data_IF_880758770020
#
_entry.id   IF_880758770020
#
_cell.length_a   1.000
_cell.length_b   1.000
_cell.length_c   1.000
_cell.angle_alpha   90.00
_cell.angle_beta   90.00
_cell.angle_gamma   90.00
#
_symmetry.space_group_name_H-M   'P 1'
#
loop_
_entity.id
_entity.type
_entity.pdbx_description
1 polymer ?
#
# COMPACT_ATOMS: atom_id res chain seq x y z
N UNK A 1 28.63 -30.52 57.76
CA UNK A 1 27.58 -29.84 58.21
C UNK A 1 26.21 -29.01 57.87
N UNK A 2 25.49 -29.12 56.90
CA UNK A 2 24.29 -30.12 56.93
C UNK A 2 23.66 -29.48 58.21
N UNK A 3 22.77 -28.94 58.35
CA UNK A 3 20.74 -29.50 58.01
C UNK A 3 20.01 -28.07 58.13
N UNK A 4 19.53 -27.54 56.71
CA UNK A 4 18.24 -27.98 55.74
C UNK A 4 17.49 -26.76 56.98
N UNK A 5 16.71 -26.04 55.82
CA UNK A 5 15.43 -25.18 56.31
C UNK A 5 14.54 -25.45 55.01
N UNK A 6 13.16 -26.18 55.66
CA UNK A 6 12.25 -26.86 54.56
C UNK A 6 11.46 -25.78 53.35
N UNK A 7 11.55 -26.15 52.23
CA UNK A 7 10.66 -24.81 51.37
C UNK A 7 9.13 -25.31 51.81
N UNK A 8 8.03 -24.60 50.95
CA UNK A 8 7.02 -24.17 50.83
C UNK A 8 6.76 -23.58 49.79
N UNK A 9 6.56 -24.73 48.69
CA UNK A 9 5.95 -23.96 47.27
C UNK A 9 4.45 -24.57 46.86
N UNK A 10 3.56 -23.23 47.22
CA UNK A 10 2.53 -23.33 46.62
C UNK A 10 2.23 -23.86 45.26
N UNK A 11 2.13 -24.42 44.33
CA UNK A 11 1.30 -24.49 42.88
C UNK A 11 0.27 -24.92 43.11
N UNK A 12 -1.00 -24.16 42.24
CA UNK A 12 -2.11 -24.34 42.36
C UNK A 12 -2.34 -25.72 41.27
N UNK A 13 -2.18 -26.52 41.15
CA UNK A 13 -2.80 -27.31 40.02
C UNK A 13 -4.26 -27.74 40.01
N UNK A 14 -4.90 -26.43 38.84
CA UNK A 14 -6.44 -27.04 37.89
C UNK A 14 -5.98 -27.96 37.13
N UNK A 15 -6.62 -28.88 37.43
CA UNK A 15 -6.72 -30.39 36.39
C UNK A 15 -8.11 -29.94 35.42
N UNK A 16 -7.05 -29.70 34.18
CA UNK A 16 -8.12 -29.69 32.59
C UNK A 16 -8.58 -31.28 32.84
N UNK A 17 -9.86 -31.30 32.92
CA UNK A 17 -10.91 -32.13 32.47
C UNK A 17 -10.95 -31.83 31.12
N UNK A 18 -10.67 -33.22 30.14
CA UNK A 18 -11.15 -32.94 28.47
C UNK A 18 -12.99 -33.26 28.69
N UNK A 19 -13.61 -32.36 27.82
CA UNK A 19 -14.88 -33.38 27.12
C UNK A 19 -14.52 -33.78 26.12
N UNK A 20 -14.14 -35.24 25.82
CA UNK A 20 -14.64 -35.98 24.52
C UNK A 20 -16.09 -35.43 23.82
N UNK A 21 -16.26 -34.42 22.84
CA UNK A 21 -17.23 -34.76 21.87
C UNK A 21 -16.86 -34.91 20.95
N UNK A 22 -17.22 -36.31 20.03
CA UNK A 22 -17.23 -36.59 18.87
C UNK A 22 -18.29 -35.84 18.48
N UNK A 23 -18.69 -34.96 17.36
CA UNK A 23 -19.90 -35.31 16.31
C UNK A 23 -19.33 -34.10 15.29
N UNK A 24 -18.76 -35.01 14.10
CA UNK A 24 -18.81 -34.99 12.70
C UNK A 24 -19.84 -34.15 12.18
N UNK A 25 -20.14 -33.14 11.85
CA UNK A 25 -21.17 -32.87 10.92
C UNK A 25 -20.03 -31.91 9.50
N UNK A 26 -19.43 -32.71 8.20
CA UNK A 26 -19.41 -32.46 7.22
C UNK A 26 -20.05 -30.80 6.69
N UNK A 27 -19.62 -30.19 6.87
CA UNK A 27 -20.20 -29.43 5.94
C UNK A 27 -19.75 -28.93 4.27
N UNK A 28 -20.01 -29.63 4.09
CA UNK A 28 -19.99 -29.85 2.60
C UNK A 28 -20.30 -28.32 1.75
N UNK A 29 -19.36 -28.05 0.93
CA UNK A 29 -19.42 -26.95 0.31
C UNK A 29 -19.32 -27.30 -1.05
N UNK A 30 -20.74 -26.86 -1.14
CA UNK A 30 -21.37 -26.96 -2.52
C UNK A 30 -21.19 -26.07 -3.07
N UNK A 31 -19.86 -26.32 -3.96
CA UNK A 31 -19.14 -24.99 -5.45
C UNK A 31 -20.86 -24.82 -6.18
N UNK A 32 -21.49 -24.16 -6.58
CA UNK A 32 -21.98 -23.56 -7.61
C UNK A 32 -21.43 -22.52 -8.15
N UNK A 33 -20.54 -22.55 -9.51
CA UNK A 33 -19.59 -21.83 -9.94
C UNK A 33 -21.52 -20.60 -11.06
N UNK A 34 -21.33 -19.34 -10.50
CA UNK A 34 -22.13 -18.27 -11.36
C UNK A 34 -21.01 -17.59 -12.08
N UNK A 35 -20.65 -17.83 -12.97
CA UNK A 35 -19.62 -17.02 -13.99
C UNK A 35 -20.96 -16.10 -14.28
N UNK A 36 -21.19 -14.79 -14.29
CA UNK A 36 -21.92 -14.12 -14.54
C UNK A 36 -21.53 -12.98 -15.08
N UNK A 37 -22.39 -12.73 -16.59
CA UNK A 37 -21.36 -12.13 -17.48
C UNK A 37 -20.87 -10.43 -17.56
N UNK A 38 -20.14 -10.10 -17.93
CA UNK A 38 -19.89 -8.14 -18.30
C UNK A 38 -20.77 -7.70 -19.29
N UNK A 39 -22.14 -7.12 -18.17
CA UNK A 39 -22.42 -6.39 -19.08
C UNK A 39 -21.92 -4.55 -18.72
N UNK A 40 -22.34 -4.00 -19.93
CA UNK A 40 -21.51 -2.68 -20.26
C UNK A 40 -23.04 -2.03 -20.29
N UNK A 41 -23.33 -0.82 -19.68
CA UNK A 41 -24.09 0.02 -19.95
C UNK A 41 -23.69 0.74 -21.50
N UNK A 42 -25.15 0.70 -22.51
CA UNK A 42 -25.23 1.31 -23.42
C UNK A 42 -25.32 3.25 -23.78
N UNK A 43 -24.03 3.62 -24.53
CA UNK A 43 -24.04 5.17 -24.81
C UNK A 43 -23.95 5.10 -26.05
N UNK A 44 -24.82 5.64 -26.92
CA UNK A 44 -24.90 5.99 -28.24
C UNK A 44 -24.07 6.92 -28.78
N UNK A 45 -22.97 6.28 -29.70
CA UNK A 45 -22.30 6.92 -31.03
C UNK A 45 -22.49 6.12 -32.08
N UNK A 46 -22.69 6.01 -33.54
CA UNK A 46 -22.78 5.43 -34.34
C UNK A 46 -21.75 5.11 -34.99
N UNK A 47 -21.16 4.24 -35.40
CA UNK A 47 -20.04 3.06 -36.44
C UNK A 47 -20.44 3.89 -37.98
N UNK A 48 -19.38 4.00 -38.10
CA UNK A 48 -18.70 3.96 -39.38
C UNK A 48 -18.10 2.81 -39.80
N UNK A 49 -18.82 1.69 -40.32
CA UNK A 49 -17.26 0.72 -40.72
C UNK A 49 -16.63 0.91 -41.76
N UNK A 50 -15.34 0.67 -41.36
CA UNK A 50 -14.18 -0.17 -42.97
C UNK A 50 -13.15 -1.07 -42.27
N UNK A 51 -14.02 -1.94 -42.56
CA UNK A 51 -12.69 -3.04 -42.47
C UNK A 51 -11.70 -3.25 -42.63
N UNK A 52 -10.48 -3.99 -41.78
CA UNK A 52 -9.31 -4.10 -41.69
C UNK A 52 -8.61 -4.42 -41.15
N UNK A 53 -8.85 -6.11 -41.06
CA UNK A 53 -8.11 -7.01 -40.16
C UNK A 53 -6.43 -7.20 -40.33
N UNK A 54 -6.08 -6.75 -39.34
CA UNK A 54 -4.73 -7.05 -38.83
C UNK A 54 -4.31 -7.46 -37.39
N UNK A 55 -3.18 -8.37 -37.48
CA UNK A 55 -2.67 -8.82 -35.99
C UNK A 55 -1.55 -7.84 -35.59
N UNK A 56 -2.16 -7.17 -33.98
CA UNK A 56 -1.44 -6.48 -33.97
C UNK A 56 -1.32 -6.41 -32.27
N UNK A 57 -0.06 -7.23 -32.11
CA UNK A 57 0.51 -6.98 -30.68
C UNK A 57 0.39 -5.59 -30.56
N UNK A 58 -0.13 -4.85 -29.48
CA UNK A 58 -0.42 -3.52 -29.13
C UNK A 58 0.99 -3.30 -28.25
N UNK A 59 2.09 -2.48 -28.64
CA UNK A 59 2.78 -2.06 -28.38
C UNK A 59 2.61 -1.05 -27.09
N UNK A 60 2.43 -1.33 -26.11
CA UNK A 60 2.19 -0.44 -24.69
C UNK A 60 3.41 0.36 -25.04
N UNK A 61 3.36 1.69 -25.72
CA UNK A 61 4.45 2.85 -25.64
C UNK A 61 4.48 3.17 -23.97
N UNK A 62 6.20 3.00 -23.49
CA UNK A 62 6.19 2.83 -22.13
C UNK A 62 5.95 4.81 -22.11
N UNK A 63 5.40 5.13 -21.19
CA UNK A 63 5.45 6.80 -20.59
C UNK A 63 6.45 7.24 -20.91
N UNK A 64 6.46 8.75 -21.74
CA UNK A 64 6.87 9.33 -21.58
C UNK A 64 7.84 9.76 -20.30
N UNK A 65 9.33 9.94 -19.88
CA UNK A 65 9.62 10.56 -19.21
C UNK A 65 9.12 11.79 -18.90
N UNK A 66 8.43 12.60 -17.54
CA UNK A 66 8.34 14.02 -17.23
C UNK A 66 9.43 14.98 -16.16
N UNK A 67 9.74 15.81 -16.24
CA UNK A 67 10.26 16.64 -15.20
C UNK A 67 9.25 18.01 -14.99
N UNK A 68 8.28 17.92 -14.42
CA UNK A 68 7.55 18.75 -14.09
C UNK A 68 7.95 20.05 -12.54
N UNK A 69 7.32 21.00 -13.09
CA UNK A 69 8.04 22.40 -11.73
C UNK A 69 6.45 21.83 -10.90
N UNK A 70 7.49 21.99 -9.86
CA UNK A 70 6.92 21.67 -8.67
C UNK A 70 5.74 23.05 -8.02
N UNK A 71 6.08 24.21 -8.37
CA UNK A 71 5.03 25.42 -8.23
C UNK A 71 3.92 25.07 -9.19
N UNK A 72 3.97 24.65 -10.40
CA UNK A 72 2.58 24.14 -11.15
C UNK A 72 1.87 23.67 -10.78
N UNK A 73 2.28 22.22 -9.89
CA UNK A 73 1.87 21.71 -9.10
C UNK A 73 1.08 21.87 -7.92
N UNK A 74 1.31 23.08 -7.56
CA UNK A 74 0.90 23.63 -6.23
C UNK A 74 2.14 23.34 -4.96
N UNK A 75 3.29 22.33 -5.40
CA UNK A 75 3.67 21.86 -4.28
C UNK A 75 4.79 23.38 -3.47
N UNK A 76 4.83 23.09 -2.47
CA UNK A 76 6.12 24.19 -1.97
C UNK A 76 6.96 23.88 -0.79
N UNK A 77 7.63 24.00 -0.81
CA UNK A 77 8.81 23.53 0.90
C UNK A 77 8.02 24.27 2.18
N UNK A 78 7.17 24.75 1.89
CA UNK A 78 6.47 24.87 3.15
C UNK A 78 5.65 23.85 3.92
N UNK A 79 5.02 22.80 2.64
CA UNK A 79 4.81 21.55 2.72
C UNK A 79 5.17 20.45 3.18
N UNK A 80 6.19 20.77 3.87
CA UNK A 80 7.08 19.52 4.46
C UNK A 80 7.69 19.93 5.72
N UNK A 81 7.32 19.17 6.17
CA UNK A 81 7.82 19.34 8.02
C UNK A 81 8.62 19.76 8.38
N UNK A 82 9.10 20.15 9.70
CA UNK A 82 10.31 20.89 10.09
C UNK A 82 11.15 19.56 10.39
N UNK A 83 11.18 18.88 10.60
CA UNK A 83 11.83 17.74 11.26
C UNK A 83 12.09 16.92 9.52
N UNK A 84 11.68 16.56 8.75
CA UNK A 84 12.03 16.37 7.47
C UNK A 84 12.71 16.66 6.58
N UNK A 85 12.53 18.37 6.45
CA UNK A 85 13.47 19.12 6.07
C UNK A 85 14.71 19.87 6.67
N UNK A 86 14.88 19.24 7.83
CA UNK A 86 16.38 18.97 8.53
C UNK A 86 16.86 18.53 8.36
N UNK A 87 16.29 16.81 8.45
CA UNK A 87 17.23 15.68 7.64
C UNK A 87 17.28 16.35 5.83
N UNK A 88 16.79 16.43 5.58
CA UNK A 88 16.73 17.07 3.48
C UNK A 88 17.64 17.89 3.98
N UNK A 89 18.05 18.84 4.76
CA UNK A 89 19.22 19.64 4.70
C UNK A 89 20.49 19.24 5.29
N UNK A 90 20.27 18.21 6.25
CA UNK A 90 21.42 17.45 6.88
C UNK A 90 22.24 17.21 5.47
N UNK A 91 21.80 15.70 5.06
CA UNK A 91 21.78 15.26 3.66
C UNK A 91 22.22 15.97 2.63
N UNK A 92 21.80 16.89 2.27
CA UNK A 92 22.18 18.12 1.01
C UNK A 92 23.28 18.65 1.40
N UNK A 93 23.94 19.10 2.52
CA UNK A 93 24.78 20.15 3.28
C UNK A 93 26.39 18.95 2.85
N UNK A 94 25.99 17.36 2.73
CA UNK A 94 27.12 16.83 3.14
C UNK A 94 27.26 16.38 1.36
N UNK A 95 26.84 16.95 0.37
CA UNK A 95 26.93 16.64 -0.98
C UNK A 95 25.87 15.61 -1.92
N UNK A 96 24.95 15.06 -0.62
CA UNK A 96 24.05 14.00 -1.13
C UNK A 96 23.12 14.13 -1.55
N UNK A 97 22.70 13.79 -2.78
CA UNK A 97 21.30 13.78 -3.61
C UNK A 97 19.74 13.42 -2.26
N UNK A 98 18.95 13.95 -2.65
CA UNK A 98 17.80 13.30 -1.49
C UNK A 98 16.59 13.73 -2.55
N UNK A 99 15.78 13.26 -2.24
CA UNK A 99 14.55 13.08 -3.33
C UNK A 99 13.35 12.73 -1.87
N UNK A 100 12.10 13.30 -1.92
CA UNK A 100 10.85 12.81 -1.83
C UNK A 100 10.29 11.68 -2.24
N UNK A 101 9.70 10.92 -1.83
CA UNK A 101 9.20 9.68 -2.74
C UNK A 101 8.28 9.34 -2.45
N UNK A 102 7.09 8.39 -3.13
CA UNK A 102 5.81 8.04 -2.44
C UNK A 102 4.52 8.40 -2.24
N UNK A 103 4.10 7.95 -1.12
CA UNK A 103 2.48 8.30 -0.85
C UNK A 103 2.43 9.66 -0.31
N UNK A 104 3.85 10.37 -0.36
CA UNK A 104 3.91 11.93 0.76
C UNK A 104 3.65 12.85 -0.62
N UNK A 105 4.53 12.77 -1.83
CA UNK A 105 4.71 13.33 -2.97
C UNK A 105 3.37 13.00 -3.82
N UNK A 106 2.80 12.04 -3.93
CA UNK A 106 0.95 12.21 -4.17
C UNK A 106 0.35 12.61 -3.38
N UNK A 107 0.65 12.71 -2.35
CA UNK A 107 -0.61 13.24 -1.22
C UNK A 107 -0.82 15.01 -1.25
N UNK A 108 0.66 15.65 -1.59
CA UNK A 108 1.07 17.03 -1.73
C UNK A 108 0.85 17.22 -2.95
N UNK A 109 0.52 16.95 -3.91
CA UNK A 109 0.05 17.18 -5.65
C UNK A 109 -1.01 16.61 -5.61
N UNK A 110 -2.31 16.31 -4.49
CA UNK A 110 -3.52 16.31 -4.37
C UNK A 110 -4.04 17.06 -3.32
N UNK A 111 -3.46 18.38 -2.82
CA UNK A 111 -3.28 18.93 -2.19
C UNK A 111 -3.87 18.52 -0.75
N UNK A 112 -3.74 17.23 -0.19
CA UNK A 112 -4.00 16.32 0.65
C UNK A 112 -2.87 16.34 2.14
N UNK A 113 -2.47 16.35 3.60
CA UNK A 113 -1.68 15.41 4.22
C UNK A 113 -0.85 14.40 3.99
N UNK A 114 0.10 14.14 3.89
CA UNK A 114 0.63 13.31 4.24
C UNK A 114 1.16 12.70 5.77
N UNK A 115 0.63 11.22 4.96
CA UNK A 115 0.40 10.52 6.80
C UNK A 115 2.13 11.06 7.21
N UNK A 116 3.11 10.57 6.09
CA UNK A 116 4.88 10.32 6.71
C UNK A 116 5.42 11.03 5.41
N UNK A 117 6.53 11.02 5.61
CA UNK A 117 7.64 11.53 4.07
C UNK A 117 8.88 10.96 4.62
N UNK A 118 8.85 9.97 3.00
CA UNK A 118 9.73 9.26 2.77
C UNK A 118 10.99 9.77 2.01
N UNK A 119 12.28 9.53 2.47
CA UNK A 119 13.26 10.21 1.93
C UNK A 119 14.12 9.35 0.99
N UNK A 120 14.81 9.35 0.10
CA UNK A 120 15.41 8.75 -0.68
C UNK A 120 16.56 9.46 -0.88
N UNK A 121 18.00 9.10 -0.98
CA UNK A 121 19.29 9.73 -0.85
C UNK A 121 20.49 8.91 -1.19
N UNK A 122 21.42 9.47 -2.53
CA UNK A 122 22.58 8.90 -3.27
C UNK A 122 23.50 8.71 -2.00
N UNK A 123 22.98 8.78 -0.61
CA UNK A 123 24.51 8.52 0.59
C UNK A 123 23.80 7.23 0.93
N UNK A 124 24.92 5.55 0.76
CA UNK A 124 25.03 4.44 1.67
C UNK A 124 24.25 5.05 2.80
N UNK A 125 23.63 3.89 3.44
CA UNK A 125 23.27 3.95 5.15
C UNK A 125 23.96 3.96 5.81
N UNK A 126 25.48 3.55 6.22
CA UNK A 126 26.22 3.84 6.56
C UNK A 126 26.82 5.36 6.90
N UNK A 127 26.87 6.30 5.32
CA UNK A 127 27.02 7.72 5.43
C UNK A 127 25.33 8.35 6.13
N UNK A 128 24.26 8.11 6.17
CA UNK A 128 22.90 8.38 7.06
C UNK A 128 23.58 8.78 7.89
N UNK A 129 23.76 7.63 8.81
CA UNK A 129 23.87 7.23 10.56
C UNK A 129 25.46 8.18 10.78
N UNK A 130 26.03 8.07 9.96
CA UNK A 130 27.12 8.95 10.16
C UNK A 130 26.61 10.69 10.33
N UNK A 131 25.94 10.93 9.74
CA UNK A 131 25.34 12.41 9.41
C UNK A 131 24.33 12.68 10.51
N UNK A 132 23.74 12.01 11.08
CA UNK A 132 23.40 12.31 12.27
C UNK A 132 23.27 11.11 13.57
N UNK A 133 23.24 12.10 14.64
CA UNK A 133 23.54 11.83 15.70
C UNK A 133 22.55 10.39 16.54
N UNK A 134 21.20 10.73 16.38
CA UNK A 134 20.72 9.46 16.56
C UNK A 134 19.24 9.03 14.89
N UNK A 135 20.40 8.16 14.62
CA UNK A 135 20.08 7.28 13.65
C UNK A 135 20.23 6.07 13.92
N UNK A 136 18.79 4.67 12.98
CA UNK A 136 19.54 3.59 13.48
C UNK A 136 19.08 2.94 12.13
N UNK A 137 19.28 1.87 11.81
CA UNK A 137 19.20 1.19 10.77
C UNK A 137 18.38 0.19 10.56
N UNK A 138 17.29 0.02 10.22
CA UNK A 138 15.55 -0.86 10.80
C UNK A 138 15.91 -1.64 9.37
N UNK A 139 15.22 -2.89 9.65
CA UNK A 139 14.97 -4.02 8.87
C UNK A 139 15.68 -4.78 8.03
N UNK A 140 15.69 -6.52 8.22
CA UNK A 140 16.47 -7.24 7.71
C UNK A 140 16.94 -6.95 6.09
N UNK A 141 15.54 -7.49 5.63
CA UNK A 141 15.33 -7.36 4.43
C UNK A 141 15.45 -6.16 3.27
N UNK A 142 15.10 -4.83 4.12
CA UNK A 142 14.78 -3.96 2.98
C UNK A 142 15.31 -2.95 4.33
N UNK A 143 16.63 -2.95 4.93
CA UNK A 143 17.22 -1.85 5.33
C UNK A 143 16.54 -0.45 5.17
N UNK A 144 16.76 0.00 6.12
CA UNK A 144 16.35 1.97 6.01
C UNK A 144 16.89 2.49 7.68
N UNK A 145 17.41 3.70 7.59
CA UNK A 145 17.43 4.41 8.41
C UNK A 145 16.50 5.19 8.81
N UNK A 146 16.02 5.20 10.77
CA UNK A 146 15.13 6.17 11.11
C UNK A 146 16.25 6.78 11.67
N UNK A 147 15.27 8.21 10.91
CA UNK A 147 16.35 9.35 11.76
C UNK A 147 15.39 10.04 12.57
N UNK A 148 15.89 10.22 13.99
CA UNK A 148 15.28 10.38 14.85
C UNK A 148 15.35 12.18 15.24
N UNK A 149 14.09 12.97 15.29
CA UNK A 149 14.44 14.14 15.00
C UNK A 149 13.07 14.80 16.15
N UNK A 150 13.72 15.22 17.51
CA UNK A 150 12.43 15.24 18.26
C UNK A 150 11.93 13.97 18.41
N UNK A 151 10.47 14.25 18.68
CA UNK A 151 9.36 12.77 18.89
C UNK A 151 9.12 12.45 17.48
N UNK A 152 9.95 13.32 16.59
CA UNK A 152 9.50 12.33 15.01
C UNK A 152 10.64 11.94 14.55
N UNK A 153 10.03 10.10 13.67
CA UNK A 153 10.67 9.79 13.02
C UNK A 153 11.05 9.93 11.70
N UNK A 154 12.40 10.07 10.81
CA UNK A 154 11.92 10.25 9.32
C UNK A 154 12.57 8.82 9.05
N UNK A 155 11.99 8.04 7.61
CA UNK A 155 12.00 7.50 7.18
C UNK A 155 13.48 7.95 5.77
N UNK A 156 14.63 7.32 5.61
CA UNK A 156 15.75 7.55 4.45
C UNK A 156 16.55 6.55 4.17
N UNK A 157 15.92 5.94 2.68
CA UNK A 157 16.46 4.90 2.28
C UNK A 157 17.37 5.59 1.21
N UNK A 158 18.56 4.39 0.58
CA UNK A 158 19.30 4.55 -0.17
C UNK A 158 19.11 3.69 -1.58
N UNK A 159 19.91 4.75 -2.28
CA UNK A 159 19.60 4.01 -3.78
C UNK A 159 20.30 2.85 -3.95
N UNK A 160 21.04 3.00 -3.46
CA UNK A 160 22.06 1.42 -3.64
C UNK A 160 21.55 0.09 -3.09
N UNK A 161 20.51 0.11 -1.90
CA UNK A 161 19.77 -0.86 -1.88
C UNK A 161 19.00 -1.17 -3.31
N UNK A 162 18.18 -0.45 -3.70
CA UNK A 162 17.32 -0.30 -4.74
C UNK A 162 18.12 -1.68 -5.65
N UNK A 163 20.01 -0.73 -6.15
CA UNK A 163 20.11 -0.96 -6.95
C UNK A 163 20.96 -2.71 -7.08
N UNK A 164 20.87 -3.45 -5.72
CA UNK A 164 21.88 -4.85 -5.36
C UNK A 164 20.41 -5.48 -5.18
N UNK A 165 19.73 -5.36 -4.77
CA UNK A 165 18.78 -6.44 -4.47
C UNK A 165 17.91 -7.04 -5.63
N UNK A 166 17.68 -6.65 -6.65
CA UNK A 166 17.14 -6.80 -7.84
C UNK A 166 17.97 -6.68 -8.91
N UNK A 167 18.84 -7.30 -8.96
CA UNK A 167 19.76 -7.88 -10.55
C UNK A 167 18.83 -8.66 -11.58
N UNK A 168 19.23 -7.47 -12.58
CA UNK A 168 19.01 -8.08 -13.90
C UNK A 168 17.68 -8.73 -14.68
N UNK A 169 16.80 -9.00 -14.06
CA UNK A 169 15.47 -9.48 -14.89
C UNK A 169 14.74 -8.48 -15.25
N UNK A 170 13.97 -7.80 -14.80
CA UNK A 170 12.82 -6.76 -14.48
C UNK A 170 13.80 -5.61 -15.73
N UNK A 171 14.72 -5.20 -15.26
CA UNK A 171 15.63 -4.15 -16.47
C UNK A 171 15.65 -4.38 -17.67
N UNK A 172 15.71 -5.90 -17.90
CA UNK A 172 16.17 -5.74 -19.05
C UNK A 172 15.06 -6.33 -20.05
N UNK A 173 14.09 -5.98 -19.67
CA UNK A 173 13.10 -6.31 -20.80
C UNK A 173 12.31 -4.45 -21.28
N UNK A 174 12.82 -3.70 -20.03
CA UNK A 174 11.95 -1.99 -20.71
C UNK A 174 13.13 -1.17 -21.40
N UNK A 175 14.19 -1.87 -21.85
CA UNK A 175 14.99 -1.47 -22.27
C UNK A 175 16.02 -0.08 -21.34
N UNK A 176 16.69 0.00 -21.48
CA UNK A 176 17.33 1.55 -21.61
C UNK A 176 16.99 2.76 -22.05
N UNK A 177 15.95 3.71 -21.10
CA UNK A 177 15.15 4.50 -22.01
C UNK A 177 15.94 5.69 -22.83
N UNK A 178 15.99 6.30 -24.15
CA UNK A 178 16.90 6.86 -24.69
C UNK A 178 16.88 7.91 -24.44
N UNK A 179 18.28 8.70 -24.11
CA UNK A 179 19.12 10.09 -24.16
C UNK A 179 18.64 9.79 -21.91
N UNK A 180 18.48 8.88 -21.62
CA UNK A 180 18.66 8.89 -20.09
C UNK A 180 20.39 9.48 -19.62
N UNK A 181 20.33 10.59 -18.83
CA UNK A 181 21.85 10.55 -17.62
C UNK A 181 21.60 9.16 -16.51
N UNK A 182 23.48 9.04 -15.99
CA UNK A 182 23.30 8.01 -14.89
C UNK A 182 22.85 8.08 -14.00
N UNK A 183 22.06 9.37 -13.19
CA UNK A 183 21.09 9.76 -12.56
C UNK A 183 19.61 9.70 -12.91
N UNK A 184 19.38 10.03 -13.37
CA UNK A 184 17.57 9.77 -14.61
C UNK A 184 17.64 8.11 -14.31
N UNK A 185 18.63 7.40 -15.04
CA UNK A 185 18.82 5.48 -14.70
C UNK A 185 18.20 5.08 -13.14
N UNK A 186 18.93 6.11 -12.19
CA UNK A 186 19.06 5.70 -10.78
C UNK A 186 17.58 5.50 -10.44
N UNK A 187 17.28 7.05 -10.53
CA UNK A 187 16.26 7.12 -10.43
C UNK A 187 15.01 6.41 -11.03
N UNK A 188 14.72 6.52 -12.35
CA UNK A 188 13.65 5.84 -12.64
C UNK A 188 13.67 4.00 -12.62
N UNK A 189 15.24 3.26 -12.06
CA UNK A 189 15.20 1.81 -11.42
C UNK A 189 14.84 1.87 -10.55
N UNK A 190 14.99 3.08 -9.56
CA UNK A 190 14.05 3.14 -8.14
C UNK A 190 12.45 3.41 -8.15
N UNK A 191 11.99 3.84 -8.87
CA UNK A 191 10.47 4.15 -9.42
C UNK A 191 9.91 2.44 -9.81
N UNK A 192 11.05 1.93 -10.64
CA UNK A 192 10.25 0.29 -11.09
C UNK A 192 10.33 -0.62 -9.85
N UNK A 193 10.94 -0.21 -8.61
CA UNK A 193 10.51 -1.36 -7.65
C UNK A 193 9.13 -0.73 -6.85
N UNK A 194 8.69 0.01 -7.07
CA UNK A 194 7.48 0.20 -6.37
C UNK A 194 6.46 -0.01 -6.41
N UNK A 195 5.32 -0.12 -5.93
CA UNK A 195 4.22 -0.70 -5.44
C UNK A 195 3.09 -0.63 -7.06
N UNK A 196 2.74 1.20 -7.14
CA UNK A 196 1.75 1.82 -8.15
C UNK A 196 2.30 2.92 -8.72
N UNK A 197 2.35 3.21 -9.86
CA UNK A 197 2.41 4.51 -10.78
C UNK A 197 2.38 5.99 -10.19
N UNK A 198 1.38 6.05 -8.98
CA UNK A 198 0.74 6.84 -8.32
C UNK A 198 1.90 7.10 -6.92
N UNK A 199 2.50 5.88 -6.79
CA UNK A 199 3.80 6.09 -5.37
C UNK A 199 4.74 6.08 -6.36
N UNK A 200 5.11 6.15 -7.80
CA UNK A 200 6.62 6.20 -8.02
C UNK A 200 7.29 7.41 -8.20
N UNK A 201 5.65 8.59 -7.95
CA UNK A 201 6.85 9.78 -8.15
C UNK A 201 7.64 10.60 -7.15
N UNK A 202 8.27 11.15 -7.64
CA UNK A 202 10.06 11.31 -6.81
C UNK A 202 9.73 13.18 -6.98
N UNK A 203 10.30 14.19 -5.73
CA UNK A 203 10.15 15.03 -5.58
C UNK A 203 11.36 15.46 -4.81
N UNK A 204 12.50 16.21 -6.18
CA UNK A 204 13.30 17.17 -5.35
C UNK A 204 12.89 18.82 -4.79
N UNK A 205 13.16 18.76 -3.75
CA UNK A 205 12.66 20.17 -2.98
C UNK A 205 13.55 21.56 -3.51
N UNK A 206 14.89 21.01 -3.70
CA UNK A 206 16.27 22.19 -3.79
C UNK A 206 15.88 22.56 -5.79
N UNK A 207 15.89 21.47 -6.39
CA UNK A 207 15.62 22.43 -7.91
C UNK A 207 14.38 22.34 -7.92
N UNK A 208 12.88 22.21 -7.48
CA UNK A 208 11.84 21.73 -7.60
C UNK A 208 11.11 21.53 -8.63
N UNK A 209 11.41 20.37 -8.80
CA UNK A 209 10.98 19.22 -9.45
C UNK A 209 10.49 17.94 -9.31
N UNK A 210 9.34 17.81 -9.98
CA UNK A 210 8.87 16.87 -9.61
C UNK A 210 9.31 15.41 -10.83
N UNK A 211 10.13 14.48 -10.83
CA UNK A 211 9.83 13.40 -11.76
C UNK A 211 8.67 12.63 -11.79
N UNK A 212 8.33 11.79 -12.91
CA UNK A 212 7.28 11.66 -13.36
C UNK A 212 8.12 10.15 -14.24
N UNK A 213 8.45 8.82 -14.08
CA UNK A 213 9.07 8.10 -15.04
C UNK A 213 8.12 7.00 -15.38
N UNK A 214 6.60 6.83 -14.66
CA UNK A 214 5.79 5.59 -14.30
C UNK A 214 4.66 5.98 -14.86
N UNK A 215 4.44 7.31 -15.04
CA UNK A 215 3.17 7.99 -16.02
C UNK A 215 1.77 8.21 -14.63
N UNK A 216 2.64 8.52 -13.38
CA UNK A 216 1.75 8.67 -12.08
C UNK A 216 0.93 9.78 -11.97
N UNK A 217 1.27 10.92 -12.69
CA UNK A 217 0.39 11.68 -13.17
C UNK A 217 -0.75 11.35 -13.88
N UNK A 218 -0.86 10.98 -14.81
CA UNK A 218 -1.91 10.40 -15.35
C UNK A 218 -2.74 9.66 -14.85
N UNK A 219 -2.20 9.12 -14.31
CA UNK A 219 -3.30 7.75 -13.32
C UNK A 219 -4.01 8.69 -11.93
N UNK A 220 -2.81 9.77 -11.40
CA UNK A 220 -3.43 11.10 -10.12
C UNK A 220 -4.62 11.94 -10.98
N UNK A 221 -4.64 11.77 -12.60
CA UNK A 221 -5.37 12.61 -13.07
C UNK A 221 -7.05 11.84 -13.47
N UNK A 222 -6.65 10.67 -13.88
CA UNK A 222 -7.72 9.35 -14.26
C UNK A 222 -8.21 8.99 -12.97
N UNK A 223 -7.67 9.52 -12.00
CA UNK A 223 -8.31 8.94 -10.31
C UNK A 223 -8.20 6.89 -10.44
N UNK A 224 -7.13 6.39 -10.52
CA UNK A 224 -6.76 5.29 -11.20
C UNK A 224 -5.55 4.83 -10.40
N UNK A 225 -5.50 3.85 -9.85
CA UNK A 225 -4.69 2.79 -9.02
C UNK A 225 -4.10 1.35 -10.05
N UNK A 226 -2.57 1.96 -10.36
CA UNK A 226 -2.37 1.18 -11.69
C UNK A 226 -1.04 0.57 -10.75
N UNK A 227 -0.37 -0.72 -10.85
CA UNK A 227 0.72 -1.16 -10.52
C UNK A 227 2.00 -0.47 -11.44
N UNK A 228 2.87 -0.73 -10.92
CA UNK A 228 3.85 -0.03 -11.96
C UNK A 228 4.31 -1.12 -13.14
N UNK A 229 4.81 -2.19 -12.15
CA UNK A 229 5.11 -3.72 -13.67
C UNK A 229 3.62 -4.32 -13.28
N UNK A 230 3.72 -4.99 -14.65
CA UNK A 230 2.11 -6.08 -14.83
C UNK A 230 1.75 -6.76 -13.41
N UNK A 231 0.15 -6.65 -12.85
CA UNK A 231 0.16 -6.89 -11.68
C UNK A 231 -0.11 -8.35 -11.54
N UNK A 232 -0.14 -9.29 -12.38
CA UNK A 232 0.31 -10.67 -11.86
C UNK A 232 1.85 -10.77 -10.59
N UNK A 233 2.58 -10.23 -11.53
CA UNK A 233 3.99 -9.78 -11.30
C UNK A 233 3.98 -9.89 -9.85
N UNK A 234 3.75 -8.15 -9.98
CA UNK A 234 3.98 -7.35 -9.11
C UNK A 234 3.40 -8.14 -7.53
N UNK A 235 2.11 -8.67 -7.59
CA UNK A 235 1.57 -9.28 -6.74
C UNK A 235 2.17 -10.96 -6.24
N UNK A 236 2.49 -11.28 -6.78
CA UNK A 236 3.79 -12.37 -6.71
C UNK A 236 4.69 -12.13 -5.67
N UNK A 237 5.46 -10.85 -6.22
CA UNK A 237 6.87 -10.69 -5.61
C UNK A 237 6.08 -10.35 -4.14
N UNK A 238 5.23 -9.15 -4.26
CA UNK A 238 4.88 -8.81 -2.92
C UNK A 238 3.57 -8.63 -2.98
N UNK A 239 2.62 -10.38 -2.21
CA UNK A 239 1.26 -10.06 -1.78
C UNK A 239 0.61 -8.92 -1.31
N UNK A 240 1.52 -8.30 0.16
CA UNK A 240 0.85 -7.33 0.47
C UNK A 240 0.32 -5.93 -0.51
N UNK A 241 1.15 -5.84 -1.48
CA UNK A 241 0.32 -5.29 -2.40
C UNK A 241 -1.05 -5.28 -2.81
N UNK A 242 -1.47 -6.34 -2.58
CA UNK A 242 -2.96 -6.37 -2.98
C UNK A 242 -3.64 -5.12 -1.91
N UNK A 243 -3.47 -5.90 -0.39
CA UNK A 243 -3.99 -5.39 0.48
C UNK A 243 -3.99 -3.43 0.37
N UNK A 244 -2.35 -3.28 -0.17
CA UNK A 244 -2.46 -1.65 -0.29
C UNK A 244 -2.67 -1.42 -1.50
N UNK A 245 -3.39 -2.02 -2.50
CA UNK A 245 -4.22 -1.50 -3.65
C UNK A 245 -5.58 -0.72 -2.94
N UNK A 246 -5.92 -2.20 -2.07
CA UNK A 246 -7.25 -1.81 -1.81
C UNK A 246 -7.69 -0.53 -0.89
N UNK A 247 -6.54 -0.44 -0.07
CA UNK A 247 -6.07 0.36 0.62
C UNK A 247 -6.10 1.76 0.25
N UNK A 248 -5.24 2.15 -1.03
CA UNK A 248 -4.93 3.33 -1.34
C UNK A 248 -5.97 3.86 -2.26
N UNK A 249 -6.91 2.73 -2.81
CA UNK A 249 -8.51 2.56 -3.69
C UNK A 249 -9.77 3.56 -2.62
N UNK A 250 -9.86 2.80 -1.45
CA UNK A 250 -10.33 3.46 -0.57
C UNK A 250 -10.08 4.84 -0.10
N UNK A 251 -8.78 5.24 0.46
CA UNK A 251 -8.72 6.12 0.93
C UNK A 251 -8.51 7.19 0.14
N UNK A 252 -8.42 7.41 -1.24
CA UNK A 252 -7.81 8.44 -2.68
C UNK A 252 -9.59 8.68 -3.22
N UNK A 253 -10.00 7.21 -2.78
CA UNK A 253 -11.28 7.16 -3.58
C UNK A 253 -11.43 7.05 -5.15
N UNK A 254 -10.05 6.47 -5.61
CA UNK A 254 -10.00 5.85 -7.08
C UNK A 254 -9.79 5.02 -7.28
N UNK A 255 -10.01 4.07 -8.43
CA UNK A 255 -11.09 3.36 -9.25
C UNK A 255 -9.39 2.55 -9.43
N UNK A 256 -9.37 1.15 -9.36
CA UNK A 256 -8.48 -0.09 -9.50
C UNK A 256 -8.57 -0.15 -11.28
N UNK A 257 -7.61 0.03 -11.99
CA UNK A 257 -7.07 -0.38 -12.73
C UNK A 257 -8.17 -2.10 -13.19
N UNK A 258 -8.66 -2.48 -14.80
CA UNK A 258 -8.97 -3.65 -15.33
C UNK A 258 -8.15 -4.77 -15.16
N UNK A 259 -6.93 -4.69 -15.25
CA UNK A 259 -5.95 -5.29 -14.99
C UNK A 259 -5.28 -5.35 -13.80
N UNK A 260 -4.96 -4.94 -13.11
CA UNK A 260 -5.07 -4.58 -11.94
C UNK A 260 -6.25 -5.32 -10.92
N UNK A 261 -7.26 -5.09 -11.00
CA UNK A 261 -8.14 -5.44 -10.09
C UNK A 261 -8.63 -7.26 -11.00
N UNK A 262 -8.29 -7.44 -11.78
CA UNK A 262 -8.51 -8.53 -12.27
C UNK A 262 -7.06 -9.58 -11.53
N UNK A 263 -6.18 -9.43 -11.42
CA UNK A 263 -4.87 -9.79 -10.78
C UNK A 263 -5.41 -9.53 -9.33
N UNK A 264 -5.99 -8.81 -8.65
CA UNK A 264 -6.51 -8.57 -7.33
C UNK A 264 -7.85 -9.96 -7.15
N UNK A 265 -8.42 -10.23 -7.87
CA UNK A 265 -9.43 -10.94 -7.91
C UNK A 265 -8.61 -13.09 -7.57
N UNK A 266 -7.60 -12.90 -8.78
CA UNK A 266 -7.15 -14.33 -8.91
C UNK A 266 -6.28 -14.71 -7.79
N UNK A 267 -4.88 -13.45 -7.82
CA UNK A 267 -4.50 -13.95 -6.39
C UNK A 267 -4.74 -13.53 -5.30
N UNK A 268 -6.02 -13.43 -4.76
CA UNK A 268 -6.52 -13.00 -3.37
C UNK A 268 -6.29 -13.78 -2.55
N UNK A 269 -6.02 -15.01 -2.96
CA UNK A 269 -5.66 -15.83 -2.02
C UNK A 269 -4.09 -15.87 -0.94
N UNK A 270 -3.50 -15.48 -2.31
CA UNK A 270 -1.96 -15.41 -1.39
C UNK A 270 -1.95 -14.47 -0.43
N UNK A 271 -2.54 -13.53 -0.02
CA UNK A 271 -2.56 -12.70 1.10
C UNK A 271 -2.29 -13.82 2.43
N UNK A 272 -3.11 -14.61 2.12
CA UNK A 272 -2.79 -15.89 3.45
C UNK A 272 -1.41 -16.37 3.81
N UNK A 273 -0.46 -16.07 2.91
CA UNK A 273 1.54 -16.39 2.75
C UNK A 273 1.73 -14.98 3.43
N UNK A 274 0.90 -13.71 4.05
CA UNK A 274 1.27 -12.94 4.73
C UNK A 274 1.87 -13.17 6.19
N UNK A 275 2.64 -12.34 6.88
CA UNK A 275 3.15 -12.89 8.41
C UNK A 275 1.95 -11.70 8.91
N UNK A 276 1.47 -12.18 10.31
CA UNK A 276 0.38 -11.74 11.10
C UNK A 276 0.90 -10.53 11.20
N UNK A 277 1.97 -9.92 11.65
CA UNK A 277 1.91 -8.76 11.55
C UNK A 277 1.64 -7.25 10.65
N UNK A 278 2.34 -8.01 9.09
CA UNK A 278 2.05 -7.48 7.86
C UNK A 278 0.52 -7.55 7.78
N UNK A 279 -0.29 -8.18 7.77
CA UNK A 279 -1.56 -8.23 7.37
C UNK A 279 -2.62 -7.10 8.65
N UNK A 280 -1.93 -7.46 9.96
CA UNK A 280 -2.73 -6.43 10.73
C UNK A 280 -2.21 -5.23 10.50
N UNK A 281 -0.98 -4.85 10.27
CA UNK A 281 -0.87 -3.48 10.03
C UNK A 281 -1.28 -2.86 8.70
N UNK A 282 -2.11 -3.74 7.58
CA UNK A 282 -2.64 -3.37 6.73
C UNK A 282 -4.08 -3.24 7.27
N UNK A 283 -4.49 -3.80 7.23
CA UNK A 283 -5.97 -3.73 8.06
C UNK A 283 -6.03 -2.34 9.01
N UNK A 284 -5.06 -1.99 9.97
CA UNK A 284 -5.04 -0.87 10.97
C UNK A 284 -4.99 -0.13 9.69
N UNK A 285 -4.31 0.34 9.20
CA UNK A 285 -4.35 1.53 7.78
C UNK A 285 -5.81 1.81 7.10
N UNK A 286 -6.49 0.59 6.96
CA UNK A 286 -7.77 0.73 6.33
C UNK A 286 -8.73 1.09 7.36
N UNK A 287 -8.92 0.80 8.21
CA UNK A 287 -9.84 0.89 9.18
C UNK A 287 -9.55 2.15 10.47
N UNK A 288 -8.79 2.29 10.77
CA UNK A 288 -7.85 3.65 11.31
C UNK A 288 -7.70 4.84 11.02
N UNK A 289 -7.59 5.09 9.53
CA UNK A 289 -7.23 6.34 9.32
C UNK A 289 -8.54 7.54 8.24
N UNK A 290 -9.45 7.29 8.73
CA UNK A 290 -10.80 7.16 8.17
C UNK A 290 -10.98 7.25 6.63
N UNK A 291 -10.76 5.63 6.43
CA UNK A 291 -11.51 5.08 5.21
C UNK A 291 -12.01 3.45 5.34
N UNK A 292 -12.45 3.36 6.19
CA UNK A 292 -12.78 2.32 7.26
C UNK A 292 -13.87 1.37 6.09
N UNK A 293 -15.17 2.12 5.99
CA UNK A 293 -16.27 2.00 5.05
C UNK A 293 -15.92 1.97 3.72
N UNK A 294 -15.09 2.34 3.27
CA UNK A 294 -14.82 2.27 1.34
C UNK A 294 -13.62 0.96 1.63
N UNK A 295 -13.02 0.95 2.43
CA UNK A 295 -12.28 -0.07 2.73
C UNK A 295 -12.74 -1.70 2.87
N UNK A 296 -13.76 -1.67 3.55
CA UNK A 296 -14.80 -2.88 3.91
C UNK A 296 -15.75 -2.87 3.18
N UNK A 297 -16.32 -1.77 1.74
CA UNK A 297 -17.17 -2.23 0.69
C UNK A 297 -15.62 -2.80 -0.40
N UNK A 298 -14.39 -2.67 -0.91
CA UNK A 298 -13.84 -2.47 -1.88
C UNK A 298 -13.29 -4.00 -1.24
N UNK A 299 -12.98 -4.21 -0.12
CA UNK A 299 -12.69 -5.98 0.44
C UNK A 299 -13.73 -6.81 0.18
N UNK A 300 -15.29 -6.61 0.75
CA UNK A 300 -16.31 -7.24 -0.25
C UNK A 300 -16.30 -7.33 -1.76
N UNK A 301 -15.80 -6.09 -2.34
CA UNK A 301 -16.29 -6.57 -3.56
C UNK A 301 -15.42 -7.45 -4.57
N UNK A 302 -13.93 -7.32 -3.83
CA UNK A 302 -13.00 -8.23 -4.44
C UNK A 302 -12.93 -9.53 -3.34
N UNK A 303 -13.44 -10.27 -2.62
CA UNK A 303 -13.77 -11.41 -2.25
C UNK A 303 -12.95 -11.70 -0.92
N UNK A 304 -11.72 -10.19 -0.70
CA UNK A 304 -11.48 -10.46 0.63
C UNK A 304 -11.51 -10.07 1.92
N UNK A 305 -12.88 -9.84 1.95
CA UNK A 305 -13.30 -9.70 3.46
C UNK A 305 -13.36 -10.85 3.68
N UNK A 306 -13.91 -12.21 3.24
CA UNK A 306 -14.10 -13.35 3.67
C UNK A 306 -13.02 -14.01 4.26
N UNK A 307 -11.69 -13.78 3.75
CA UNK A 307 -10.53 -13.94 4.08
C UNK A 307 -9.74 -13.44 5.41
N UNK A 308 -10.65 -12.43 5.60
CA UNK A 308 -9.19 -11.29 6.55
C UNK A 308 -10.52 -11.08 8.07
N UNK A 309 -11.96 -11.27 7.53
CA UNK A 309 -12.86 -10.62 7.89
C UNK A 309 -13.92 -11.61 8.30
N UNK A 310 -13.80 -12.78 8.48
CA UNK A 310 -15.17 -14.25 7.83
C UNK A 310 -16.48 -13.59 9.02
N UNK A 311 -15.88 -13.19 10.22
CA UNK A 311 -17.78 -12.96 11.11
C UNK A 311 -18.17 -11.30 10.07
N UNK A 312 -17.76 -10.61 9.91
CA UNK A 312 -18.46 -9.15 9.02
C UNK A 312 -18.60 -9.69 7.77
N UNK A 313 -18.21 -10.91 6.68
CA UNK A 313 -18.67 -11.38 5.88
C UNK A 313 -19.44 -12.34 6.00
N UNK A 314 -19.92 -13.15 6.61
CA UNK A 314 -20.91 -13.89 7.24
C UNK A 314 -22.42 -12.86 7.61
N UNK A 315 -22.08 -11.65 8.28
CA UNK A 315 -22.79 -10.49 8.64
C UNK A 315 -23.18 -9.81 7.40
N UNK A 316 -22.65 -9.33 6.05
CA UNK A 316 -22.92 -9.40 4.74
C UNK A 316 -23.81 -10.25 4.36
N UNK A 317 -23.26 -11.46 4.48
CA UNK A 317 -24.30 -12.79 3.25
C UNK A 317 -25.96 -12.87 4.03
N UNK A 318 -25.27 -12.97 5.64
CA UNK A 318 -27.38 -13.24 5.69
C UNK A 318 -28.03 -11.93 5.87
N UNK A 319 -27.67 -10.71 5.57
CA UNK A 319 -28.46 -9.25 5.40
C UNK A 319 -28.64 -8.98 3.75
N UNK A 320 -28.09 -10.44 3.12
CA UNK A 320 -28.57 -10.13 1.43
C UNK A 320 -27.76 -9.32 0.65
N UNK A 321 -26.44 -8.81 1.72
CA UNK A 321 -25.89 -7.35 1.08
C UNK A 321 -24.56 -8.02 -0.35
N UNK A 322 -25.12 -8.35 -1.25
CA UNK A 322 -24.59 -8.44 -2.78
C UNK A 322 -22.91 -7.62 -2.68
N UNK A 323 -22.18 -8.15 -3.24
CA UNK A 323 -20.77 -7.73 -3.25
C UNK A 323 -20.46 -6.23 -4.04
N UNK A 324 -21.35 -5.82 -4.91
CA UNK A 324 -21.44 -4.37 -5.30
C UNK A 324 -22.34 -3.35 -5.45
N UNK A 325 -22.96 -4.17 -4.01
CA UNK A 325 -24.28 -3.20 -3.63
C UNK A 325 -23.92 -2.05 -2.81
N UNK A 326 -24.48 -0.97 -3.17
CA UNK A 326 -24.38 0.45 -2.97
C UNK A 326 -25.28 0.69 -1.76
N UNK A 327 -26.03 0.43 -1.15
CA UNK A 327 -27.14 0.11 0.22
C UNK A 327 -25.66 0.54 1.23
N UNK A 328 -26.50 1.32 2.54
CA UNK A 328 -25.83 0.81 3.52
C UNK A 328 -26.14 -0.07 4.75
N UNK A 329 -25.28 -0.38 5.52
CA UNK A 329 -26.21 -1.54 6.54
C UNK A 329 -25.27 -0.75 8.29
N UNK A 330 -25.64 -1.47 9.18
CA UNK A 330 -25.24 -0.93 10.19
C UNK A 330 -23.53 -0.98 10.19
N UNK A 331 -23.18 -1.93 10.06
CA UNK A 331 -21.93 -1.73 10.06
C UNK A 331 -21.10 -0.56 9.25
N UNK A 332 -21.34 -1.00 8.15
CA UNK A 332 -20.60 0.36 7.04
C UNK A 332 -21.40 2.16 7.88
N UNK A 333 -22.55 1.64 8.06
CA UNK A 333 -23.18 3.34 8.51
C UNK A 333 -21.76 3.67 9.70
N UNK A 334 -21.81 2.72 11.16
CA UNK A 334 -21.26 2.81 12.03
C UNK A 334 -19.41 3.43 11.49
N UNK A 335 -18.95 2.67 10.79
CA UNK A 335 -17.46 2.89 10.18
C UNK A 335 -17.89 3.87 9.01
N UNK A 336 -18.51 4.50 8.43
CA UNK A 336 -19.02 5.83 8.07
C UNK A 336 -18.81 6.93 8.75
N UNK A 337 -19.57 6.74 9.94
CA UNK A 337 -19.47 7.99 11.42
C UNK A 337 -18.01 7.77 11.84
N UNK A 338 -17.59 6.39 11.82
CA UNK A 338 -15.64 6.63 12.35
C UNK A 338 -14.94 7.48 11.49
N UNK A 339 -15.58 7.27 10.49
CA UNK A 339 -14.64 7.61 9.27
C UNK A 339 -14.82 9.44 9.44
N UNK A 340 -15.86 9.68 9.60
CA UNK A 340 -15.54 11.62 9.77
C UNK A 340 -14.30 12.12 10.66
N UNK A 341 -14.91 11.02 11.79
CA UNK A 341 -13.60 11.81 12.80
C UNK A 341 -12.45 11.53 12.62
N UNK A 342 -11.82 10.60 11.78
CA UNK A 342 -10.32 10.13 11.53
C UNK A 342 -10.27 10.95 10.24
N UNK A 343 -8.49 10.81 10.69
CA UNK A 343 -7.66 11.72 9.56
C UNK A 343 -6.37 10.52 9.62
N UNK A 344 -5.59 10.90 8.45
CA UNK A 344 -4.01 10.33 8.61
C UNK A 344 -3.50 11.06 9.76
N UNK A 345 -3.97 12.28 10.38
CA UNK A 345 -2.57 12.92 11.28
C UNK A 345 -3.56 12.73 12.95
N UNK A 346 -4.92 12.30 12.24
CA UNK A 346 -5.46 11.68 13.83
C UNK A 346 -6.10 9.97 14.08
N UNK A 347 -5.39 9.82 13.59
CA UNK A 347 -5.99 7.79 13.59
C UNK A 347 -6.68 7.42 14.91
N UNK A 348 -7.78 6.74 14.69
CA UNK A 348 -7.97 5.84 16.02
C UNK A 348 -7.19 4.75 16.93
N UNK A 349 -7.27 4.30 18.05
CA UNK A 349 -6.42 3.39 18.48
C UNK A 349 -7.18 1.94 18.41
N UNK A 350 -5.90 1.57 17.14
CA UNK A 350 -6.57 -0.19 16.77
C UNK A 350 -7.69 -1.14 17.80
N UNK A 351 -7.31 -0.75 19.39
CA UNK A 351 -8.72 -1.74 19.98
C UNK A 351 -9.81 -1.11 19.53
N UNK A 352 -10.13 0.08 19.00
CA UNK A 352 -11.25 0.80 18.76
C UNK A 352 -11.91 0.05 17.76
N UNK A 353 -11.46 -0.16 16.30
CA UNK A 353 -11.61 -1.07 15.63
C UNK A 353 -11.68 -2.67 15.59
N UNK A 354 -11.01 -3.17 16.64
CA UNK A 354 -11.30 -4.35 16.92
C UNK A 354 -11.97 -4.80 17.33
N UNK A 355 -12.85 -3.56 18.82
CA UNK A 355 -13.94 -4.30 19.31
C UNK A 355 -15.47 -3.91 19.20
N UNK A 356 -15.68 -3.11 17.66
CA UNK A 356 -16.52 -2.95 16.98
C UNK A 356 -17.26 -3.97 16.40
N UNK A 357 -16.25 -4.60 15.66
CA UNK A 357 -16.97 -5.69 15.04
C UNK A 357 -17.29 -6.98 15.80
N UNK A 358 -16.61 -7.38 17.37
CA UNK A 358 -16.45 -7.75 18.25
C UNK A 358 -17.57 -7.88 19.18
N UNK A 359 -18.86 -7.81 18.79
CA UNK A 359 -20.41 -7.61 19.61
C UNK A 359 -21.07 -9.06 19.25
N UNK A 360 -20.34 -10.02 20.35
CA UNK A 360 -20.82 -10.98 21.00
C UNK A 360 -19.89 -12.68 20.89
N UNK A 361 -18.76 -13.08 20.91
CA UNK A 361 -18.70 -14.24 21.30
C UNK A 361 -19.43 -15.37 21.54
#
# INVERSE_FOLDING_TARGET
>A
MVISSFGIACRPQFYLRTPQFQCINKVQLNLVAAMEALDEPEGLFKDNKTNNSANGRKDVKAPAWKKLNSKELGITTSMIDKPTRKVLNGLKRKGYEVYLVGGCVRDLILKRTPKDFDIITSAELKEVTRTFSWCEIVGKRFPICHVHISDTVVEVSSFSISARKYGSHLSADFGKPVHCDDKDYIRWRNCMQRDFTINGLMFDPYARIVYDYMGGMEDIQKAKVQTVIPASTSFQEDCARILRAIRIAARLGFRISKETAHSVKNLSYSILRLDKGRLLMEMNYMLAYGSAEASLRLLWKFGLLELLLPIQAAYFVSHGFRRRDKRTNMLLSLFSNLDKLLSPDKPCHSSLWFTLPGLRS
#
